data_IF_590333943067
#
_entry.id   IF_590333943067
#
_cell.length_a   1.000
_cell.length_b   1.000
_cell.length_c   1.000
_cell.angle_alpha   90.00
_cell.angle_beta   90.00
_cell.angle_gamma   90.00
#
_symmetry.space_group_name_H-M   'P 1'
#
loop_
_entity.id
_entity.type
_entity.pdbx_description
1 polymer ?
#
# COMPACT_ATOMS: atom_id res chain seq x y z
N UNK A 1 3.62 7.69 44.61
CA UNK A 1 3.11 8.37 43.31
C UNK A 1 4.27 9.73 43.27
N UNK A 2 4.33 9.29 41.54
CA UNK A 2 5.19 10.27 40.88
C UNK A 2 4.99 11.42 40.74
N UNK A 3 5.94 12.13 41.74
CA UNK A 3 6.22 13.57 42.39
C UNK A 3 6.62 14.56 41.59
N UNK A 4 7.61 14.50 40.24
CA UNK A 4 8.39 15.50 39.86
C UNK A 4 8.28 14.90 38.72
N UNK A 5 8.32 15.85 37.02
CA UNK A 5 8.79 15.40 35.94
C UNK A 5 10.23 14.65 35.48
N UNK A 6 11.13 14.97 36.37
CA UNK A 6 12.19 14.30 36.36
C UNK A 6 12.14 12.72 36.92
N UNK A 7 11.10 11.60 37.61
CA UNK A 7 10.90 10.58 37.59
C UNK A 7 10.12 10.01 36.46
N UNK A 8 9.90 10.28 35.04
CA UNK A 8 10.15 10.09 33.94
C UNK A 8 11.05 10.07 32.87
N UNK A 9 11.16 8.07 32.64
CA UNK A 9 12.16 8.31 31.67
C UNK A 9 12.40 8.83 30.06
N UNK A 10 13.16 9.71 29.90
CA UNK A 10 13.57 10.70 28.64
C UNK A 10 13.07 9.67 27.61
N UNK A 11 12.24 9.71 26.49
CA UNK A 11 12.07 8.78 25.76
C UNK A 11 12.97 8.70 24.60
N UNK A 12 13.46 7.85 23.92
CA UNK A 12 14.17 7.77 23.03
C UNK A 12 13.58 7.58 21.69
N UNK A 13 13.49 8.92 21.40
CA UNK A 13 12.73 9.43 20.08
C UNK A 13 13.54 8.87 18.77
N UNK A 14 14.85 8.60 18.79
CA UNK A 14 15.46 8.37 17.24
C UNK A 14 15.27 6.87 17.06
N UNK A 15 14.39 5.96 17.79
CA UNK A 15 14.10 4.46 18.11
C UNK A 15 12.36 4.53 17.78
N UNK A 16 11.89 5.70 18.02
CA UNK A 16 10.71 5.93 17.46
C UNK A 16 10.15 6.59 16.32
N UNK A 17 11.37 7.27 15.68
CA UNK A 17 10.99 8.03 14.77
C UNK A 17 11.34 6.68 13.61
N UNK A 18 12.19 6.10 13.45
CA UNK A 18 12.49 4.79 12.50
C UNK A 18 11.84 3.72 12.78
N UNK A 19 10.73 3.56 13.76
CA UNK A 19 9.94 2.58 13.57
C UNK A 19 8.73 3.24 13.03
N UNK A 20 8.56 4.49 13.48
CA UNK A 20 7.21 5.30 12.52
C UNK A 20 7.23 5.51 11.46
N UNK A 21 8.63 5.84 10.53
CA UNK A 21 8.93 5.78 9.24
C UNK A 21 8.56 4.30 8.30
N UNK A 22 9.15 3.16 8.85
CA UNK A 22 8.52 2.03 8.44
C UNK A 22 6.86 1.52 8.80
N UNK A 23 6.68 2.16 9.36
CA UNK A 23 5.10 1.94 9.89
C UNK A 23 4.47 3.15 9.07
N UNK A 24 4.69 4.37 8.47
CA UNK A 24 4.10 4.44 7.15
C UNK A 24 4.32 4.19 6.28
N UNK A 25 5.32 3.52 5.87
CA UNK A 25 5.53 3.28 4.07
C UNK A 25 4.82 2.33 4.11
N UNK A 26 4.65 1.04 5.29
CA UNK A 26 4.08 -0.43 5.19
C UNK A 26 2.14 0.50 5.26
N UNK A 27 2.20 1.15 5.59
CA UNK A 27 0.50 1.56 5.88
C UNK A 27 0.46 2.07 4.27
N UNK A 28 1.51 3.44 3.74
CA UNK A 28 0.80 4.07 2.59
C UNK A 28 0.90 2.50 1.58
N UNK A 29 1.73 1.87 1.34
CA UNK A 29 2.01 0.70 0.51
C UNK A 29 0.18 -0.43 0.49
N UNK A 30 0.22 -0.71 1.38
CA UNK A 30 -1.15 -1.67 2.39
C UNK A 30 -2.49 -0.58 1.72
N UNK A 31 -2.64 0.61 2.16
CA UNK A 31 -3.70 1.01 1.50
C UNK A 31 -3.66 1.03 -0.37
N UNK A 32 -2.85 1.77 -0.75
CA UNK A 32 -2.50 1.31 -2.41
C UNK A 32 -3.18 0.16 -2.84
N UNK A 33 -2.52 -1.02 -2.34
CA UNK A 33 -2.50 -2.51 -2.67
C UNK A 33 -3.95 -2.74 -2.29
N UNK A 34 -4.79 -2.44 -1.26
CA UNK A 34 -6.14 -2.80 -0.80
C UNK A 34 -7.37 -1.90 -1.98
N UNK A 35 -6.47 -0.90 -2.41
CA UNK A 35 -7.83 -0.40 -3.75
C UNK A 35 -7.34 -1.10 -4.51
N UNK A 36 -6.26 -1.59 -5.31
CA UNK A 36 -6.12 -2.48 -6.13
C UNK A 36 -6.67 -3.66 -6.37
N UNK A 37 -6.60 -4.32 -5.63
CA UNK A 37 -7.29 -5.76 -4.47
C UNK A 37 -8.86 -5.37 -4.99
N UNK A 38 -9.78 -4.19 -4.90
CA UNK A 38 -10.83 -4.35 -4.11
C UNK A 38 -11.47 -4.09 -5.87
N UNK A 39 -10.64 -3.38 -7.00
CA UNK A 39 -10.94 -2.97 -8.60
C UNK A 39 -10.83 -4.06 -9.12
N UNK A 40 -9.56 -5.01 -8.61
CA UNK A 40 -9.53 -6.57 -9.27
C UNK A 40 -10.41 -7.32 -9.20
N UNK A 41 -11.26 -7.33 -7.54
CA UNK A 41 -12.51 -8.28 -7.28
C UNK A 41 -13.50 -7.91 -8.39
N UNK A 42 -13.85 -6.35 -8.33
CA UNK A 42 -14.80 -6.08 -9.32
C UNK A 42 -14.74 -6.23 -10.79
N UNK A 43 -13.42 -6.09 -11.13
CA UNK A 43 -13.32 -6.69 -12.35
C UNK A 43 -13.47 -8.11 -12.87
N UNK A 44 -13.02 -8.92 -11.68
CA UNK A 44 -13.33 -10.79 -11.79
C UNK A 44 -14.80 -10.99 -11.35
N UNK A 45 -15.76 -10.12 -11.19
CA UNK A 45 -16.79 -10.35 -11.26
C UNK A 45 -17.51 -9.88 -12.22
N UNK A 46 -17.03 -9.45 -13.19
CA UNK A 46 -17.77 -8.89 -14.67
C UNK A 46 -17.54 -10.15 -15.88
N UNK A 47 -18.53 -10.35 -16.84
CA UNK A 47 -18.84 -11.60 -17.48
C UNK A 47 -17.90 -11.19 -18.12
N UNK A 48 -17.08 -12.55 -18.69
CA UNK A 48 -15.58 -12.80 -19.55
C UNK A 48 -14.34 -11.66 -19.22
N UNK A 49 -14.57 -11.54 -17.69
CA UNK A 49 -12.98 -9.95 -18.01
C UNK A 49 -11.88 -10.64 -16.74
N UNK A 50 -12.51 -11.66 -16.39
CA UNK A 50 -11.57 -12.53 -15.58
C UNK A 50 -9.71 -12.83 -15.96
N UNK A 51 -9.80 -12.67 -17.06
CA UNK A 51 -8.31 -12.86 -17.64
C UNK A 51 -7.23 -11.62 -17.79
N UNK A 52 -8.60 -10.39 -17.29
CA UNK A 52 -7.71 -8.95 -17.25
C UNK A 52 -7.41 -8.67 -15.64
N UNK A 53 -9.00 -9.59 -14.78
CA UNK A 53 -8.17 -9.35 -13.69
C UNK A 53 -7.07 -10.27 -12.90
N UNK A 54 -6.65 -11.24 -13.73
CA UNK A 54 -5.56 -11.75 -13.08
C UNK A 54 -4.41 -11.69 -13.78
N UNK A 55 -3.95 -10.85 -14.68
CA UNK A 55 -3.25 -9.79 -14.85
C UNK A 55 -2.85 -8.76 -14.16
N UNK A 56 -3.58 -7.97 -14.01
CA UNK A 56 -4.07 -6.76 -12.64
C UNK A 56 -3.61 -7.31 -11.88
N UNK A 57 -4.02 -8.69 -11.14
CA UNK A 57 -3.23 -9.01 -9.97
C UNK A 57 -1.93 -9.44 -9.43
N UNK A 58 -1.47 -10.18 -10.91
CA UNK A 58 0.07 -9.90 -11.35
C UNK A 58 0.74 -8.60 -11.33
N UNK A 59 0.25 -7.86 -11.58
CA UNK A 59 0.97 -5.92 -11.81
C UNK A 59 0.82 -5.89 -10.53
N UNK A 60 -0.10 -5.97 -9.85
CA UNK A 60 -0.35 -5.46 -8.36
C UNK A 60 0.11 -6.13 -7.26
N UNK A 61 0.68 -7.30 -7.72
CA UNK A 61 1.86 -7.38 -6.86
C UNK A 61 3.27 -7.50 -7.13
N UNK A 62 3.55 -7.11 -8.25
CA UNK A 62 5.31 -7.05 -8.55
C UNK A 62 5.42 -5.31 -8.17
N UNK A 63 4.33 -4.12 -8.33
CA UNK A 63 4.08 -3.01 -8.28
C UNK A 63 4.30 -3.26 -6.38
N UNK A 64 3.81 -3.68 -5.82
CA UNK A 64 3.67 -3.52 -4.38
C UNK A 64 5.08 -4.48 -4.08
N UNK A 65 5.73 -4.99 -4.22
CA UNK A 65 6.93 -5.89 -4.20
C UNK A 65 8.14 -4.59 -4.59
N UNK A 66 7.99 -3.94 -5.91
CA UNK A 66 9.16 -2.86 -6.29
C UNK A 66 8.57 -1.87 -4.93
N UNK A 67 7.39 -1.20 -4.47
CA UNK A 67 7.21 -0.24 -3.97
C UNK A 67 7.90 -0.37 -2.40
N UNK A 68 7.77 -2.01 -1.78
CA UNK A 68 8.73 -1.98 -0.31
C UNK A 68 10.26 -2.18 -0.60
N UNK A 69 10.57 -2.63 -1.54
CA UNK A 69 12.23 -2.09 -2.06
C UNK A 69 12.85 -0.72 -2.23
N UNK A 70 12.25 0.00 -2.54
CA UNK A 70 11.82 1.11 -2.83
C UNK A 70 11.89 2.41 -2.87
N UNK A 71 11.66 2.66 -1.00
CA UNK A 71 11.17 3.65 -0.43
C UNK A 71 10.31 4.77 -1.16
N UNK A 72 11.66 5.35 -1.57
CA UNK A 72 10.78 6.61 -2.49
C UNK A 72 10.06 6.35 -3.46
N UNK A 73 9.64 5.04 -3.75
CA UNK A 73 8.66 5.19 -4.84
C UNK A 73 7.06 4.94 -3.88
N UNK A 74 7.54 3.75 -3.02
CA UNK A 74 6.13 3.98 -2.19
C UNK A 74 5.12 3.03 -2.85
N UNK A 75 3.85 3.66 -2.66
CA UNK A 75 2.65 3.91 -3.11
C UNK A 75 2.25 4.17 -4.59
N UNK A 76 3.87 4.82 -4.93
CA UNK A 76 3.21 5.59 -6.48
C UNK A 76 3.56 4.29 -7.09
N UNK A 77 4.79 2.95 -7.19
CA UNK A 77 4.60 2.34 -8.17
C UNK A 77 3.52 1.52 -8.42
N UNK A 78 2.01 1.40 -7.18
CA UNK A 78 1.10 1.40 -7.37
C UNK A 78 0.00 2.08 -8.75
N UNK A 79 0.97 3.14 -8.78
CA UNK A 79 -0.62 4.29 -9.62
C UNK A 79 -0.42 3.79 -10.77
N UNK A 80 0.30 3.56 -11.72
CA UNK A 80 0.18 2.96 -13.02
C UNK A 80 -1.05 1.83 -13.17
N UNK A 81 -0.73 1.00 -12.12
CA UNK A 81 -1.46 -0.74 -11.78
C UNK A 81 -3.12 -0.02 -11.71
N UNK A 82 -2.99 1.44 -11.17
CA UNK A 82 -4.42 1.59 -10.55
C UNK A 82 -5.03 2.35 -11.53
N UNK A 83 -4.28 2.97 -12.28
CA UNK A 83 -5.25 3.47 -13.66
C UNK A 83 -5.21 2.79 -14.72
N UNK A 84 -4.83 1.62 -14.85
CA UNK A 84 -4.90 0.94 -15.49
C UNK A 84 -6.22 -0.42 -15.58
N UNK A 85 -6.44 -0.46 -13.72
CA UNK A 85 -7.49 -1.22 -13.62
C UNK A 85 -8.94 -0.20 -13.69
N UNK A 86 -8.83 0.99 -13.27
CA UNK A 86 -10.00 2.07 -13.55
C UNK A 86 -10.13 1.76 -14.88
N UNK A 87 -9.45 1.79 -15.60
CA UNK A 87 -9.78 1.77 -17.27
C UNK A 87 -9.85 1.41 -17.92
N UNK A 88 -9.78 -0.34 -17.64
CA UNK A 88 -10.38 -1.42 -17.99
C UNK A 88 -11.44 -1.48 -17.25
N UNK A 89 -11.88 -1.34 -15.82
CA UNK A 89 -13.29 -1.01 -15.67
C UNK A 89 -14.33 -0.38 -16.29
N UNK A 90 -13.66 0.97 -16.89
CA UNK A 90 -14.26 2.08 -17.41
C UNK A 90 -15.11 1.29 -19.01
N UNK A 91 -13.89 0.57 -19.32
CA UNK A 91 -14.35 0.28 -20.73
C UNK A 91 -15.15 -0.85 -21.07
N UNK A 92 -15.26 -1.83 -19.68
CA UNK A 92 -16.01 -3.52 -19.54
C UNK A 92 -17.42 -3.27 -19.55
#
# INVERSE_FOLDING_TARGET
MVTSTDDIPEMDYAEHERTYQGFKLFTEISIALVLCIVLILTIWGVKHSGGWALIGFVMTMAATVMGAFEPALSWRALTPVLVLLLLILALL
#
